data_IF_412834306567
#
_entry.id   IF_412834306567
#
_cell.length_a   1.000
_cell.length_b   1.000
_cell.length_c   1.000
_cell.angle_alpha   90.00
_cell.angle_beta   90.00
_cell.angle_gamma   90.00
#
_symmetry.space_group_name_H-M   'P 1'
#
loop_
_entity.id
_entity.type
_entity.pdbx_description
1 polymer ?
#
# COMPACT_ATOMS: atom_id res chain seq x y z
N UNK A 1 35.99 -84.15 -23.33
CA UNK A 1 35.61 -83.47 -22.00
C UNK A 1 34.86 -82.78 -22.86
N UNK A 2 32.95 -82.46 -22.38
CA UNK A 2 32.51 -81.11 -23.57
C UNK A 2 32.44 -80.22 -22.23
N UNK A 3 32.75 -79.21 -22.16
CA UNK A 3 32.38 -77.44 -21.35
C UNK A 3 30.66 -77.58 -21.63
N UNK A 4 29.60 -77.64 -20.76
CA UNK A 4 28.91 -77.12 -20.71
C UNK A 4 29.09 -75.71 -20.17
N UNK A 5 28.78 -74.21 -21.51
CA UNK A 5 28.47 -72.96 -20.54
C UNK A 5 26.80 -73.02 -20.65
N UNK A 6 26.72 -72.63 -19.23
CA UNK A 6 25.23 -72.07 -19.09
C UNK A 6 25.22 -70.54 -19.12
N UNK A 7 23.91 -70.03 -19.76
CA UNK A 7 23.45 -69.12 -20.03
C UNK A 7 22.86 -67.91 -19.00
N UNK A 8 23.22 -67.96 -18.28
CA UNK A 8 22.42 -67.03 -16.97
C UNK A 8 21.71 -65.54 -18.01
N UNK A 9 20.41 -65.64 -17.84
CA UNK A 9 19.33 -64.97 -18.87
C UNK A 9 18.73 -64.32 -17.47
N UNK A 10 19.47 -62.75 -17.22
CA UNK A 10 18.83 -61.63 -16.28
C UNK A 10 17.58 -61.01 -16.65
N UNK A 11 16.67 -61.26 -16.11
CA UNK A 11 15.47 -60.25 -16.69
C UNK A 11 15.55 -59.24 -15.59
N UNK A 12 15.41 -58.45 -16.10
CA UNK A 12 15.30 -56.81 -16.01
C UNK A 12 13.72 -56.33 -15.75
N UNK A 13 13.13 -56.66 -14.59
CA UNK A 13 11.89 -55.49 -14.53
C UNK A 13 12.23 -54.28 -14.44
N UNK A 14 11.59 -53.79 -15.25
CA UNK A 14 11.60 -52.51 -15.38
C UNK A 14 10.10 -52.18 -14.37
N UNK A 15 10.37 -51.48 -13.43
CA UNK A 15 9.45 -50.89 -12.49
C UNK A 15 8.67 -49.28 -13.00
N UNK A 16 7.84 -49.39 -14.26
CA UNK A 16 7.51 -48.17 -14.01
C UNK A 16 6.52 -47.63 -13.58
N UNK A 17 7.47 -46.93 -12.11
CA UNK A 17 6.75 -46.22 -11.05
C UNK A 17 5.98 -44.64 -12.02
N UNK A 18 4.86 -44.68 -11.81
CA UNK A 18 3.36 -43.70 -11.90
C UNK A 18 4.15 -42.54 -11.18
N UNK A 19 4.76 -41.58 -11.52
CA UNK A 19 4.95 -40.44 -10.46
C UNK A 19 3.22 -39.70 -10.87
N UNK A 20 2.36 -39.48 -9.79
CA UNK A 20 1.48 -38.61 -9.85
C UNK A 20 2.16 -37.26 -10.12
N UNK A 21 2.66 -36.66 -10.80
CA UNK A 21 2.45 -35.37 -10.70
C UNK A 21 1.35 -34.71 -10.72
N UNK A 22 0.85 -34.42 -9.10
CA UNK A 22 -0.14 -33.50 -9.14
C UNK A 22 0.24 -32.20 -9.25
N UNK A 23 -0.14 -31.85 -10.93
CA UNK A 23 -0.13 -30.16 -10.81
C UNK A 23 -0.62 -29.57 -10.01
N UNK A 24 -0.41 -29.13 -9.41
CA UNK A 24 -1.10 -27.57 -8.56
C UNK A 24 -2.03 -27.16 -9.61
N UNK A 25 -3.23 -27.55 -9.66
CA UNK A 25 -3.67 -26.16 -10.47
C UNK A 25 -3.75 -24.80 -9.52
N UNK A 26 -3.48 -24.36 -10.73
CA UNK A 26 -2.70 -22.74 -10.53
C UNK A 26 -4.26 -22.51 -10.41
N UNK A 27 -4.41 -21.18 -8.99
CA UNK A 27 -5.97 -21.00 -8.51
C UNK A 27 -6.66 -20.16 -9.96
N UNK A 28 -7.81 -21.03 -9.99
CA UNK A 28 -8.58 -20.54 -11.27
C UNK A 28 -8.94 -19.14 -11.00
N UNK A 29 -8.71 -18.16 -12.47
CA UNK A 29 -8.40 -16.77 -12.12
C UNK A 29 -10.02 -16.69 -12.01
N UNK A 30 -9.87 -15.32 -11.11
CA UNK A 30 -11.20 -14.92 -10.68
C UNK A 30 -11.69 -14.06 -11.94
N UNK A 31 -13.19 -14.73 -11.95
CA UNK A 31 -13.75 -14.12 -13.32
C UNK A 31 -14.19 -12.50 -13.41
N UNK A 32 -13.88 -12.19 -15.14
CA UNK A 32 -13.83 -11.07 -15.29
C UNK A 32 -12.83 -10.01 -14.94
N UNK A 33 -11.53 -10.76 -14.11
CA UNK A 33 -10.33 -9.92 -13.98
C UNK A 33 -9.66 -9.65 -15.42
N UNK A 34 -9.08 -8.58 -14.99
CA UNK A 34 -8.53 -8.00 -16.08
C UNK A 34 -7.11 -7.35 -16.35
N UNK A 35 -5.83 -7.84 -16.90
CA UNK A 35 -4.80 -7.06 -16.36
C UNK A 35 -4.59 -5.68 -17.50
N UNK A 36 -4.56 -4.56 -16.95
CA UNK A 36 -4.35 -3.76 -17.46
C UNK A 36 -3.13 -3.05 -18.26
N UNK A 37 -1.58 -3.33 -17.10
CA UNK A 37 -0.53 -3.36 -17.72
C UNK A 37 -0.10 -4.46 -16.84
N UNK A 38 1.21 -4.74 -17.40
CA UNK A 38 2.11 -5.28 -16.75
C UNK A 38 3.99 -4.97 -16.69
N UNK A 39 4.35 -5.87 -15.93
CA UNK A 39 6.19 -5.28 -15.92
C UNK A 39 6.77 -4.01 -15.11
N UNK A 40 5.48 -3.99 -13.89
CA UNK A 40 5.65 -2.72 -12.92
C UNK A 40 6.81 -2.94 -12.29
N UNK A 41 7.97 -1.94 -11.51
CA UNK A 41 8.57 -2.24 -11.15
C UNK A 41 8.40 -2.22 -9.30
N UNK A 42 8.19 -3.04 -8.33
CA UNK A 42 7.77 -2.69 -7.58
C UNK A 42 6.53 -1.37 -7.15
N UNK A 43 5.09 -1.12 -8.07
CA UNK A 43 4.76 0.16 -8.10
C UNK A 43 3.64 0.29 -6.23
N UNK A 44 3.80 1.23 -6.24
CA UNK A 44 3.53 1.52 -4.63
C UNK A 44 2.30 2.27 -4.65
N UNK A 45 1.85 3.60 -5.50
CA UNK A 45 0.41 4.13 -5.47
C UNK A 45 -0.65 4.05 -6.58
N UNK A 46 -1.73 4.05 -6.53
CA UNK A 46 -2.93 4.27 -7.76
C UNK A 46 -2.91 5.64 -7.85
N UNK A 47 -2.79 6.54 -9.03
CA UNK A 47 -4.17 7.07 -8.93
C UNK A 47 -4.78 7.85 -10.31
N UNK A 48 -5.75 7.70 -10.41
CA UNK A 48 -6.54 7.55 -11.78
C UNK A 48 -7.04 8.68 -12.08
N UNK A 49 -6.86 9.56 -13.02
CA UNK A 49 -7.56 10.54 -13.86
C UNK A 49 -8.11 10.51 -14.92
N UNK A 50 -10.15 10.04 -15.38
CA UNK A 50 -10.00 9.75 -16.31
C UNK A 50 -9.71 8.48 -16.69
N UNK A 51 -9.33 8.23 -18.73
CA UNK A 51 -8.99 6.95 -18.50
C UNK A 51 -7.28 7.08 -18.68
N UNK A 52 -7.15 7.76 -17.74
CA UNK A 52 -5.17 7.60 -17.19
C UNK A 52 -4.89 7.33 -16.19
N UNK A 53 -3.75 5.94 -15.41
CA UNK A 53 -3.46 5.98 -14.58
C UNK A 53 -1.87 6.20 -14.51
N UNK A 54 -1.63 7.14 -13.20
CA UNK A 54 -0.34 7.02 -12.98
C UNK A 54 -0.29 6.25 -11.60
N UNK A 55 1.16 5.71 -11.50
CA UNK A 55 1.72 4.92 -10.53
C UNK A 55 2.93 5.54 -9.92
N UNK A 56 3.29 5.26 -8.65
CA UNK A 56 4.44 5.06 -8.39
C UNK A 56 5.26 4.29 -8.42
N UNK A 57 6.54 4.14 -8.69
CA UNK A 57 7.64 2.99 -8.72
C UNK A 57 8.74 3.64 -7.37
N UNK A 58 8.61 2.28 -6.59
CA UNK A 58 9.72 2.56 -5.15
C UNK A 58 10.95 2.94 -5.60
N UNK A 59 11.59 2.60 -6.97
CA UNK A 59 12.88 3.09 -7.44
C UNK A 59 12.91 4.56 -8.00
N UNK A 60 11.83 5.22 -7.44
CA UNK A 60 11.80 7.01 -8.23
C UNK A 60 11.14 7.17 -9.58
N UNK A 61 10.30 6.64 -10.07
CA UNK A 61 9.69 6.63 -11.55
C UNK A 61 8.14 6.38 -11.48
N UNK A 62 7.57 7.66 -12.27
CA UNK A 62 6.33 7.87 -12.22
C UNK A 62 5.81 6.89 -13.45
N UNK A 63 4.94 5.96 -13.77
CA UNK A 63 4.47 4.90 -14.83
C UNK A 63 2.85 5.65 -15.10
N UNK A 64 3.01 6.18 -16.21
CA UNK A 64 1.70 6.63 -16.86
C UNK A 64 0.94 5.91 -17.87
N UNK A 65 -0.22 4.94 -17.59
CA UNK A 65 -0.78 3.96 -18.58
C UNK A 65 -1.89 4.39 -19.11
N UNK A 66 -1.94 4.64 -20.21
CA UNK A 66 -3.28 5.11 -21.00
C UNK A 66 -3.50 4.06 -22.34
N UNK A 67 -4.56 3.50 -22.74
CA UNK A 67 -4.71 2.68 -23.73
C UNK A 67 -3.86 1.09 -23.57
N UNK A 68 -3.41 1.15 -22.47
CA UNK A 68 -2.72 -0.19 -22.38
C UNK A 68 -1.10 0.42 -22.65
N UNK A 69 -0.57 1.29 -23.16
CA UNK A 69 0.43 1.48 -23.31
C UNK A 69 1.28 2.18 -21.75
N UNK A 70 2.17 1.61 -21.31
CA UNK A 70 3.15 1.79 -20.40
C UNK A 70 4.03 2.40 -20.78
N UNK A 71 4.42 3.91 -19.48
CA UNK A 71 5.82 5.06 -20.56
C UNK A 71 6.02 5.27 -18.78
N UNK A 72 6.97 5.05 -18.49
CA UNK A 72 8.05 5.47 -17.11
C UNK A 72 8.79 6.74 -17.76
N UNK A 73 7.70 7.80 -16.68
CA UNK A 73 8.18 9.20 -16.84
C UNK A 73 9.30 9.42 -15.37
N UNK A 74 10.56 9.85 -15.74
CA UNK A 74 11.55 10.58 -14.67
C UNK A 74 10.84 11.46 -13.59
N UNK A 75 11.32 11.21 -12.89
CA UNK A 75 11.37 12.12 -11.63
C UNK A 75 12.50 13.06 -10.62
N UNK A 76 12.61 14.11 -11.19
CA UNK A 76 13.77 15.31 -10.53
C UNK A 76 13.48 15.83 -9.65
N UNK A 77 13.82 15.22 -8.36
CA UNK A 77 14.01 15.70 -7.17
C UNK A 77 14.85 16.51 -6.15
N UNK A 78 15.09 17.27 -5.65
CA UNK A 78 15.81 17.84 -4.56
C UNK A 78 16.79 17.07 -3.97
N UNK A 79 16.19 15.94 -3.30
CA UNK A 79 17.27 14.70 -2.70
C UNK A 79 16.99 13.50 -3.57
N UNK A 80 18.13 12.94 -3.47
CA UNK A 80 17.73 11.85 -4.32
C UNK A 80 16.93 10.92 -3.33
N UNK A 81 15.98 10.05 -3.90
CA UNK A 81 15.09 8.74 -3.19
C UNK A 81 15.89 7.59 -2.73
N UNK A 82 15.52 7.31 -1.63
CA UNK A 82 16.46 6.54 -0.73
C UNK A 82 15.73 5.26 -1.13
N UNK A 83 16.25 3.73 -1.68
CA UNK A 83 15.35 2.73 -2.05
C UNK A 83 15.82 1.42 -0.96
N UNK A 84 16.29 1.80 0.35
CA UNK A 84 16.77 1.25 1.06
C UNK A 84 15.35 0.41 2.20
N UNK A 85 15.69 -0.81 1.95
CA UNK A 85 14.52 -1.48 2.74
C UNK A 85 12.74 -1.38 2.30
N UNK A 86 12.31 -0.94 2.91
CA UNK A 86 10.97 -0.33 2.35
C UNK A 86 10.89 1.22 1.81
N UNK A 87 11.72 1.96 2.04
CA UNK A 87 12.00 3.63 1.58
C UNK A 87 12.20 3.60 -0.22
N UNK A 88 11.63 4.44 -0.96
CA UNK A 88 11.49 4.64 -1.84
C UNK A 88 10.30 6.10 -2.14
N UNK A 89 10.23 6.55 -3.55
CA UNK A 89 9.08 7.17 -4.22
C UNK A 89 7.77 6.23 -3.67
N UNK A 90 6.80 7.02 -2.75
CA UNK A 90 5.99 5.99 -2.04
C UNK A 90 4.65 6.61 -2.55
N UNK A 91 3.56 7.27 -1.51
CA UNK A 91 2.58 8.05 -1.97
C UNK A 91 2.47 8.78 -3.21
N UNK A 92 1.50 9.07 -3.99
CA UNK A 92 1.50 10.16 -4.98
C UNK A 92 -0.51 10.74 -5.12
N UNK A 93 -0.54 11.90 -5.46
CA UNK A 93 -1.70 12.30 -5.68
C UNK A 93 -2.05 13.35 -6.62
N UNK A 94 -2.77 13.61 -7.33
CA UNK A 94 -2.70 14.44 -8.08
C UNK A 94 -3.62 15.74 -7.57
N UNK A 95 -3.38 16.63 -8.12
CA UNK A 95 -3.88 18.11 -7.62
C UNK A 95 -5.33 18.20 -8.45
N UNK A 96 -6.14 18.75 -7.49
CA UNK A 96 -7.58 18.71 -7.58
C UNK A 96 -8.09 19.56 -9.11
N UNK A 97 -6.88 20.56 -9.67
CA UNK A 97 -6.79 21.38 -10.72
C UNK A 97 -5.57 20.59 -11.69
N UNK A 98 -5.07 19.39 -11.48
CA UNK A 98 -4.30 18.83 -12.48
C UNK A 98 -4.22 19.14 -14.02
N UNK A 99 -5.53 18.95 -14.84
CA UNK A 99 -5.75 19.31 -15.87
C UNK A 99 -4.71 20.66 -16.63
N UNK A 100 -5.25 21.49 -15.24
CA UNK A 100 -4.56 23.12 -15.74
C UNK A 100 -2.95 23.38 -14.99
N UNK A 101 -2.65 22.73 -13.70
CA UNK A 101 -1.83 23.09 -13.57
C UNK A 101 -0.80 22.02 -13.58
N UNK A 102 -1.00 21.11 -14.04
CA UNK A 102 0.16 19.77 -14.00
C UNK A 102 0.54 19.19 -12.78
N UNK A 103 -0.10 19.97 -11.93
CA UNK A 103 0.49 19.33 -10.14
C UNK A 103 0.50 18.18 -9.57
N UNK A 104 0.62 17.71 -8.97
CA UNK A 104 0.72 16.38 -7.96
C UNK A 104 1.38 16.45 -6.67
N UNK A 105 1.14 15.78 -5.41
CA UNK A 105 1.85 15.87 -4.23
C UNK A 105 2.65 14.47 -4.46
N UNK A 106 3.44 14.70 -3.68
CA UNK A 106 4.77 13.11 -3.56
C UNK A 106 5.41 13.23 -2.39
N UNK A 107 5.40 11.46 -1.56
CA UNK A 107 5.88 11.30 -0.71
C UNK A 107 7.08 10.29 -1.24
N UNK A 108 8.29 10.67 -0.45
CA UNK A 108 9.66 9.98 -0.72
C UNK A 108 10.04 10.09 0.15
N UNK A 109 11.54 8.75 0.31
CA UNK A 109 12.24 9.14 1.01
C UNK A 109 13.55 9.25 0.70
N UNK A 110 14.82 10.01 1.74
CA UNK A 110 15.60 10.02 1.40
C UNK A 110 16.83 10.37 2.67
N UNK A 111 17.97 10.62 1.76
CA UNK A 111 19.00 10.10 2.98
C UNK A 111 19.50 11.39 3.39
N UNK A 112 20.17 11.98 5.14
CA UNK A 112 20.88 12.91 4.95
C UNK A 112 21.67 12.07 6.10
N UNK A 113 23.51 12.23 5.69
CA UNK A 113 24.33 12.18 6.60
C UNK A 113 24.05 10.09 6.48
N UNK A 114 23.75 10.18 7.95
CA UNK A 114 23.33 8.56 8.24
C UNK A 114 22.17 8.43 8.50
N UNK A 115 21.35 9.49 8.69
CA UNK A 115 19.76 9.33 8.85
C UNK A 115 19.15 9.07 7.65
N UNK A 116 18.04 8.85 7.65
CA UNK A 116 16.91 8.50 6.77
C UNK A 116 15.48 9.55 7.40
N UNK A 117 15.33 10.34 6.33
CA UNK A 117 14.16 11.34 6.31
C UNK A 117 12.63 10.99 5.40
N UNK A 118 11.78 11.47 5.92
CA UNK A 118 10.30 11.29 4.86
C UNK A 118 10.38 12.57 4.48
N UNK A 119 9.82 13.13 3.23
CA UNK A 119 9.21 14.29 2.89
C UNK A 119 8.19 14.63 1.24
N UNK A 120 7.86 15.70 1.91
CA UNK A 120 6.20 15.85 1.26
C UNK A 120 6.46 17.13 -0.11
N UNK A 121 6.35 16.67 -1.59
CA UNK A 121 6.51 17.97 -1.92
C UNK A 121 5.68 17.53 -3.04
N UNK A 122 5.70 19.30 -3.91
CA UNK A 122 4.48 19.22 -5.28
C UNK A 122 5.24 18.64 -6.26
N UNK A 123 5.09 17.93 -7.17
CA UNK A 123 5.72 17.61 -8.40
C UNK A 123 4.67 18.19 -9.35
N UNK A 124 5.60 19.32 -10.54
CA UNK A 124 4.81 19.54 -11.95
C UNK A 124 5.71 18.49 -12.73
N UNK A 125 4.70 18.10 -13.63
CA UNK A 125 4.55 17.61 -15.31
C UNK A 125 4.84 18.65 -16.51
N UNK A 126 6.13 18.30 -16.80
CA UNK A 126 7.36 19.12 -17.93
C UNK A 126 7.35 18.61 -19.02
N UNK A 127 7.28 18.37 -20.07
CA UNK A 127 7.74 17.66 -21.30
C UNK A 127 7.88 16.01 -21.00
N UNK A 128 6.98 15.47 -20.54
CA UNK A 128 7.26 13.88 -19.68
C UNK A 128 7.84 13.76 -18.27
N UNK A 129 8.33 14.61 -17.95
CA UNK A 129 9.43 14.97 -17.20
C UNK A 129 8.26 15.09 -15.27
N UNK A 130 8.68 14.72 -14.51
CA UNK A 130 8.00 15.34 -13.03
C UNK A 130 9.40 16.11 -12.72
N UNK A 131 9.10 17.16 -12.16
CA UNK A 131 10.36 17.73 -11.37
C UNK A 131 9.49 18.37 -10.38
N UNK A 132 10.42 18.71 -8.97
CA UNK A 132 10.34 19.01 -7.75
C UNK A 132 9.81 20.48 -7.74
N UNK A 133 8.65 21.26 -7.26
CA UNK A 133 8.85 22.76 -7.35
C UNK A 133 8.82 23.47 -6.20
N UNK A 134 7.89 22.77 -4.85
CA UNK A 134 7.83 23.03 -3.55
C UNK A 134 7.90 22.11 -2.44
N UNK A 135 8.67 22.30 -1.74
CA UNK A 135 8.65 21.71 -0.01
C UNK A 135 7.76 21.96 0.71
N UNK A 136 6.87 20.89 0.67
CA UNK A 136 5.32 21.62 1.71
C UNK A 136 6.06 21.01 3.38
N UNK A 137 6.42 19.75 3.03
CA UNK A 137 6.99 18.83 4.72
C UNK A 137 8.06 18.40 4.68
N UNK A 138 9.20 18.26 5.29
CA UNK A 138 10.51 17.80 5.15
C UNK A 138 10.66 17.04 6.70
N UNK A 139 12.24 16.44 6.96
CA UNK A 139 12.32 16.03 8.39
C UNK A 139 11.20 14.64 8.94
N UNK A 140 10.51 14.41 8.44
CA UNK A 140 9.24 13.48 8.39
C UNK A 140 10.02 12.30 8.70
N UNK A 141 10.40 11.73 10.21
CA UNK A 141 11.23 10.55 10.82
C UNK A 141 11.11 9.52 10.26
N UNK A 142 12.11 8.83 9.81
CA UNK A 142 11.99 7.37 8.54
C UNK A 142 13.01 6.41 9.51
N UNK A 143 13.11 5.56 9.09
CA UNK A 143 13.79 4.32 9.51
C UNK A 143 14.00 2.78 8.63
N UNK A 144 14.78 2.19 8.98
CA UNK A 144 14.47 0.67 8.33
C UNK A 144 13.11 0.28 7.65
N UNK A 145 12.43 0.52 8.37
CA UNK A 145 10.70 0.02 8.36
C UNK A 145 9.99 1.48 8.81
N UNK A 146 8.41 0.90 8.31
CA UNK A 146 7.53 2.05 8.87
C UNK A 146 7.23 3.34 8.36
N UNK A 147 7.83 3.65 7.28
CA UNK A 147 7.22 4.88 6.41
C UNK A 147 6.08 5.50 6.36
N UNK A 148 5.14 4.26 6.47
CA UNK A 148 3.94 5.19 6.17
C UNK A 148 3.74 5.44 5.07
N UNK A 149 3.60 6.80 4.61
CA UNK A 149 3.71 6.97 3.27
C UNK A 149 2.25 7.25 2.75
N UNK A 150 0.99 7.00 2.69
CA UNK A 150 0.15 7.62 1.94
C UNK A 150 -0.35 8.88 1.40
N UNK A 151 -0.37 9.11 0.65
CA UNK A 151 -1.27 10.60 0.23
C UNK A 151 -2.43 10.68 0.01
N UNK A 152 -3.27 11.44 0.13
CA UNK A 152 -4.56 11.22 -0.36
C UNK A 152 -4.96 12.87 -0.09
N UNK A 153 -5.92 13.07 -1.00
CA UNK A 153 -6.68 14.72 -0.49
C UNK A 153 -8.12 14.08 -0.06
N UNK A 154 -8.27 14.82 1.20
CA UNK A 154 -10.22 14.67 1.88
C UNK A 154 -11.02 15.48 1.10
N UNK A 155 -11.86 15.60 1.46
CA UNK A 155 -13.43 15.75 1.39
C UNK A 155 -13.43 17.20 1.54
N UNK A 156 -12.70 17.80 2.78
CA UNK A 156 -12.30 19.12 3.35
C UNK A 156 -10.94 20.09 2.57
N UNK A 157 -11.29 19.48 1.13
CA UNK A 157 -10.12 20.04 0.33
C UNK A 157 -8.42 19.65 1.26
N UNK A 158 -8.25 18.98 1.92
CA UNK A 158 -6.56 19.25 2.52
C UNK A 158 -5.99 18.08 2.26
N UNK A 159 -4.35 18.05 2.04
CA UNK A 159 -3.68 16.95 1.85
C UNK A 159 -3.29 15.97 3.16
N UNK A 160 -4.31 14.88 3.09
CA UNK A 160 -3.39 13.75 4.62
C UNK A 160 -2.32 13.10 4.12
N UNK A 161 -1.51 12.87 5.09
CA UNK A 161 -0.52 11.74 4.68
C UNK A 161 0.04 11.20 5.88
N UNK A 162 0.09 9.90 5.93
CA UNK A 162 0.53 8.75 6.99
C UNK A 162 1.74 8.47 6.92
N UNK A 163 2.64 9.19 8.08
CA UNK A 163 3.99 8.59 9.08
C UNK A 163 3.96 7.54 9.81
N UNK A 164 4.78 6.53 9.35
CA UNK A 164 4.99 5.40 10.48
C UNK A 164 5.78 5.88 11.90
N UNK A 165 6.09 5.25 12.40
CA UNK A 165 6.96 5.04 13.70
C UNK A 165 8.32 5.31 13.33
N UNK A 166 8.68 4.80 12.22
CA UNK A 166 10.39 4.91 11.63
C UNK A 166 11.08 3.39 12.73
N UNK A 167 10.69 2.48 13.29
CA UNK A 167 10.70 1.74 14.33
C UNK A 167 11.29 2.45 15.43
N UNK A 168 11.06 3.30 15.74
CA UNK A 168 11.34 4.20 17.06
C UNK A 168 9.71 4.11 17.69
N UNK A 169 8.97 3.26 18.56
CA UNK A 169 7.75 3.00 18.48
C UNK A 169 7.23 4.01 19.74
N UNK A 170 8.03 4.98 20.57
CA UNK A 170 8.19 5.82 21.72
C UNK A 170 7.36 7.33 21.03
N UNK A 171 8.25 7.48 19.72
CA UNK A 171 7.77 8.97 19.05
C UNK A 171 6.13 8.52 18.44
N UNK A 172 5.36 7.91 18.75
CA UNK A 172 4.05 7.15 17.93
C UNK A 172 3.21 8.37 19.58
N UNK A 173 3.71 8.13 20.81
CA UNK A 173 3.26 8.90 21.72
C UNK A 173 3.38 10.28 21.82
N UNK A 174 4.54 10.66 20.94
CA UNK A 174 5.00 12.23 20.80
C UNK A 174 4.14 13.22 20.00
N UNK A 175 3.98 13.83 20.76
CA UNK A 175 2.82 15.01 19.49
C UNK A 175 3.91 15.99 19.02
N UNK A 176 4.93 16.16 19.70
CA UNK A 176 6.44 16.97 18.92
C UNK A 176 6.81 16.32 17.72
N UNK A 177 6.93 14.82 17.15
CA UNK A 177 7.06 14.32 16.41
C UNK A 177 6.17 14.13 15.37
N UNK A 178 6.65 13.86 14.05
CA UNK A 178 6.17 13.92 13.17
C UNK A 178 5.50 12.06 12.89
N UNK A 179 6.46 11.13 13.04
CA UNK A 179 6.40 9.84 13.23
C UNK A 179 5.17 9.20 14.05
N UNK A 180 4.70 8.27 13.52
CA UNK A 180 3.28 7.44 14.27
C UNK A 180 2.73 8.24 14.14
N UNK A 181 2.10 8.99 13.25
CA UNK A 181 0.96 10.10 13.00
C UNK A 181 -0.13 9.93 11.57
N UNK A 182 -0.94 10.24 11.66
CA UNK A 182 -1.83 11.08 10.37
C UNK A 182 -2.04 12.35 10.49
N UNK A 183 -1.23 12.85 9.83
CA UNK A 183 -0.88 14.83 9.12
C UNK A 183 -1.75 14.73 8.50
N UNK A 184 -1.94 16.43 8.45
CA UNK A 184 -3.14 17.04 7.59
C UNK A 184 -2.34 18.45 7.84
N UNK A 185 -2.82 18.69 6.25
CA UNK A 185 -2.00 20.24 5.73
C UNK A 185 -2.96 20.86 4.59
N UNK A 186 -2.96 22.19 4.47
CA UNK A 186 -3.10 22.63 3.63
C UNK A 186 -2.36 22.52 1.70
N UNK A 187 -3.20 22.95 0.69
CA UNK A 187 -2.48 22.17 -0.62
C UNK A 187 -1.29 22.63 -0.67
N UNK A 188 -0.76 23.80 0.10
CA UNK A 188 0.39 25.23 0.09
C UNK A 188 1.17 24.62 0.79
N UNK A 189 1.10 23.41 1.85
CA UNK A 189 2.00 22.98 2.63
C UNK A 189 1.60 23.74 4.33
N UNK A 190 0.88 24.76 4.16
CA UNK A 190 0.83 25.34 5.63
C UNK A 190 -0.18 24.59 6.49
N UNK A 191 -0.44 24.92 7.87
CA UNK A 191 -1.30 24.20 8.31
C UNK A 191 -2.18 24.93 8.95
N UNK A 192 -3.09 24.18 8.60
CA UNK A 192 -4.79 24.29 8.63
C UNK A 192 -4.77 24.95 10.29
N UNK A 193 -5.96 25.98 10.29
CA UNK A 193 -5.78 26.58 11.46
C UNK A 193 -7.06 25.59 12.17
N UNK A 194 -7.79 25.05 11.74
CA UNK A 194 -8.76 24.01 12.15
C UNK A 194 -8.06 22.02 12.66
N UNK A 195 -7.02 22.30 12.71
CA UNK A 195 -6.09 21.26 13.39
C UNK A 195 -6.62 20.80 14.72
N UNK A 196 -5.90 19.59 15.61
CA UNK A 196 -7.21 19.52 16.41
C UNK A 196 -5.90 19.73 17.48
N UNK A 197 -4.34 19.92 17.29
CA UNK A 197 -3.70 20.72 17.51
C UNK A 197 -2.75 21.74 17.24
N UNK A 198 -2.74 22.63 17.89
CA UNK A 198 -2.95 24.21 17.45
C UNK A 198 -1.11 24.65 17.19
N UNK A 199 -1.09 24.49 15.23
CA UNK A 199 -0.03 25.04 15.24
C UNK A 199 0.66 23.85 14.76
N UNK A 200 0.29 22.81 14.50
CA UNK A 200 0.99 20.95 14.73
C UNK A 200 0.02 20.52 13.14
N UNK A 201 0.59 19.87 12.27
CA UNK A 201 0.16 18.83 11.90
C UNK A 201 -0.60 17.74 12.02
N UNK A 202 -0.04 17.55 13.14
CA UNK A 202 -1.11 16.43 13.43
C UNK A 202 -2.69 16.17 13.65
N UNK A 203 -2.91 15.51 13.09
CA UNK A 203 -4.51 15.03 12.75
C UNK A 203 -4.90 13.76 13.92
N UNK A 204 -4.11 12.81 13.94
CA UNK A 204 -4.29 11.54 15.08
C UNK A 204 -2.90 11.12 15.51
N UNK A 205 -3.24 10.52 16.07
CA UNK A 205 -1.41 9.82 16.92
C UNK A 205 -1.13 8.59 17.48
N UNK A 206 -0.42 8.13 17.81
CA UNK A 206 -0.62 7.04 18.26
C UNK A 206 -0.42 5.30 17.49
N UNK A 207 0.29 5.77 16.66
CA UNK A 207 0.35 4.70 15.27
C UNK A 207 1.27 4.30 14.99
N UNK A 208 1.23 3.19 14.33
CA UNK A 208 2.45 2.50 14.24
C UNK A 208 3.16 2.52 12.77
N UNK A 209 2.30 2.43 11.79
CA UNK A 209 2.59 2.09 10.44
C UNK A 209 1.21 2.13 9.70
N UNK A 210 0.28 2.92 9.62
CA UNK A 210 -0.30 3.17 9.14
C UNK A 210 0.10 3.76 7.18
N UNK A 211 -1.14 2.65 6.49
CA UNK A 211 -0.42 2.58 4.91
C UNK A 211 -1.67 3.02 4.36
N UNK A 212 -3.09 3.32 4.72
CA UNK A 212 -3.97 3.30 4.17
C UNK A 212 -4.92 4.40 4.50
N UNK A 213 -5.77 4.99 3.16
CA UNK A 213 -6.68 5.73 3.89
C UNK A 213 -7.80 6.08 3.24
N UNK A 214 -9.33 6.43 3.33
CA UNK A 214 -10.21 6.73 2.37
C UNK A 214 -11.16 7.64 3.48
N UNK A 215 -12.22 7.97 2.82
CA UNK A 215 -13.39 8.78 3.34
C UNK A 215 -14.42 7.88 2.92
N UNK A 216 -15.79 7.74 3.59
CA UNK A 216 -16.91 7.35 3.17
C UNK A 216 -17.55 8.84 2.38
N UNK A 217 -18.70 8.98 1.99
CA UNK A 217 -19.76 9.99 1.50
C UNK A 217 -20.16 10.88 2.70
N UNK A 218 -20.52 10.61 4.05
CA UNK A 218 -20.49 11.51 4.99
C UNK A 218 -19.51 12.36 5.65
N UNK A 219 -18.08 11.76 5.34
CA UNK A 219 -17.25 12.51 5.77
C UNK A 219 -16.35 11.67 6.63
N UNK A 220 -16.91 10.88 7.12
CA UNK A 220 -16.14 9.51 8.00
C UNK A 220 -14.74 9.13 7.41
N UNK A 221 -13.52 8.99 8.09
CA UNK A 221 -12.19 8.37 7.41
C UNK A 221 -12.23 7.28 8.03
N UNK A 222 -11.61 6.49 7.60
CA UNK A 222 -10.55 5.05 7.94
C UNK A 222 -9.36 4.89 7.77
N UNK A 223 -8.61 4.54 8.24
CA UNK A 223 -7.04 4.13 7.79
C UNK A 223 -6.77 2.59 8.53
N UNK A 224 -5.76 1.99 7.44
CA UNK A 224 -5.49 0.55 7.55
C UNK A 224 -3.31 0.75 8.18
N UNK A 225 -3.41 0.18 8.93
CA UNK A 225 -2.23 0.03 9.63
C UNK A 225 -1.56 -1.14 10.27
N UNK A 226 -0.51 -1.59 10.03
CA UNK A 226 0.14 -2.94 10.49
C UNK A 226 0.71 -3.15 11.78
N UNK A 227 0.28 -4.03 12.82
CA UNK A 227 0.52 -4.67 13.89
C UNK A 227 1.77 -4.91 13.85
N UNK A 228 2.36 -5.35 14.85
CA UNK A 228 3.91 -5.70 15.55
C UNK A 228 4.19 -6.92 14.61
N UNK A 229 3.59 -8.15 14.96
CA UNK A 229 3.50 -9.46 14.45
C UNK A 229 2.44 -10.14 13.63
N UNK A 230 0.94 -9.26 14.83
CA UNK A 230 -0.32 -9.46 14.08
C UNK A 230 -0.59 -8.50 14.70
N UNK A 231 -2.02 -8.55 14.33
CA UNK A 231 -2.82 -7.52 15.23
C UNK A 231 -3.23 -6.07 14.45
N UNK A 232 -2.99 -6.78 13.37
CA UNK A 232 -3.05 -5.39 11.76
C UNK A 232 -4.25 -4.41 12.04
N UNK A 233 -4.75 -3.62 12.31
CA UNK A 233 -5.92 -3.26 12.23
C UNK A 233 -6.90 -2.16 11.32
N UNK A 234 -8.00 -1.76 11.31
CA UNK A 234 -8.52 -1.20 10.24
C UNK A 234 -9.35 -0.03 11.43
N UNK A 235 -8.91 0.93 11.32
CA UNK A 235 -9.22 2.01 12.33
C UNK A 235 -10.31 3.39 12.21
N UNK A 236 -11.26 3.55 12.64
CA UNK A 236 -12.24 4.88 12.39
C UNK A 236 -11.62 6.08 12.57
N UNK A 237 -11.04 7.12 12.12
CA UNK A 237 -10.11 8.06 12.42
C UNK A 237 -11.13 9.40 12.79
N UNK A 238 -10.46 9.73 13.92
CA UNK A 238 -11.39 10.97 14.61
C UNK A 238 -9.95 11.90 14.68
N UNK A 239 -10.03 13.75 14.10
CA UNK A 239 -9.36 13.96 14.75
C UNK A 239 -8.99 14.63 16.36
N UNK A 240 -7.45 14.67 17.16
CA UNK A 240 -7.01 14.56 17.69
C UNK A 240 -6.77 13.03 18.76
N UNK A 241 -7.84 11.81 18.28
CA UNK A 241 -7.55 10.97 19.13
C UNK A 241 -6.24 10.06 18.72
N UNK A 242 -5.82 9.29 20.38
CA UNK A 242 -4.94 8.77 20.17
C UNK A 242 -4.92 7.08 19.91
N UNK A 243 -4.49 6.46 19.15
CA UNK A 243 -4.77 5.23 18.54
C UNK A 243 -3.90 4.14 19.19
N UNK A 244 -3.17 4.67 20.45
CA UNK A 244 -3.00 3.40 21.19
C UNK A 244 -1.37 3.08 21.26
N UNK A 245 -0.77 2.97 20.08
CA UNK A 245 0.66 2.35 20.00
C UNK A 245 1.52 3.43 20.33
N UNK A 246 2.62 2.70 21.41
CA UNK A 246 3.10 1.30 20.95
C UNK A 246 2.16 0.53 23.12
N UNK A 247 1.45 0.98 23.41
CA UNK A 247 0.81 1.58 24.78
C UNK A 247 -0.58 0.16 24.49
N UNK A 248 -0.76 0.11 23.70
CA UNK A 248 -2.25 -0.74 23.41
C UNK A 248 -2.04 -1.33 21.51
N UNK A 249 -2.52 -2.24 21.49
CA UNK A 249 -2.37 -3.32 20.38
C UNK A 249 -3.62 -3.79 19.98
N UNK A 250 -4.21 -4.01 18.89
CA UNK A 250 -5.48 -4.89 18.41
C UNK A 250 -6.55 -4.67 19.32
N UNK A 251 -7.02 -5.47 20.13
CA UNK A 251 -8.15 -5.92 20.90
C UNK A 251 -8.41 -5.33 22.30
N UNK A 252 -6.81 -4.93 22.65
CA UNK A 252 -6.35 -4.29 23.95
C UNK A 252 -7.02 -2.66 24.21
N UNK A 253 -7.70 -2.54 25.26
CA UNK A 253 -8.29 -1.32 25.75
C UNK A 253 -7.43 -0.96 27.10
N UNK A 254 -7.48 0.73 26.59
CA UNK A 254 -6.67 1.78 27.92
C UNK A 254 -7.91 3.04 27.71
N UNK A 255 -8.06 3.74 28.28
CA UNK A 255 -8.52 5.06 28.92
C UNK A 255 -8.15 6.31 28.28
N UNK A 256 -8.34 6.47 27.12
CA UNK A 256 -7.96 7.39 26.37
C UNK A 256 -7.25 7.02 25.09
N UNK A 257 -7.78 5.98 24.72
CA UNK A 257 -6.93 5.60 23.40
C UNK A 257 -8.21 4.99 23.17
N UNK A 258 -7.68 4.71 21.71
CA UNK A 258 -8.93 4.03 20.59
C UNK A 258 -8.42 2.71 20.04
N UNK A 259 -9.76 1.91 20.37
CA UNK A 259 -9.17 0.76 19.89
C UNK A 259 -10.14 0.40 18.38
N UNK A 260 -9.01 -0.43 17.28
CA UNK A 260 -9.44 -0.92 16.02
C UNK A 260 -11.04 -1.36 16.29
N UNK A 261 -11.54 -0.90 14.81
CA UNK A 261 -12.63 -1.51 14.43
C UNK A 261 -12.45 -2.71 13.53
N UNK A 262 -11.61 -2.84 13.46
CA UNK A 262 -11.41 -4.45 12.80
C UNK A 262 -9.61 -4.90 13.11
N UNK A 263 -9.56 -6.24 13.71
CA UNK A 263 -8.13 -6.87 14.03
C UNK A 263 -7.56 -7.65 12.83
N UNK A 264 -6.48 -8.13 12.96
CA UNK A 264 -6.49 -9.36 12.32
C UNK A 264 -6.41 -10.37 13.24
N UNK A 265 -6.26 -10.31 14.14
CA UNK A 265 -6.21 -10.94 15.82
C UNK A 265 -4.57 -11.23 16.19
N UNK A 266 -4.75 -11.57 17.29
CA UNK A 266 -2.94 -11.96 17.70
C UNK A 266 -2.27 -13.19 16.95
N UNK A 267 -2.93 -13.67 15.92
CA UNK A 267 -2.31 -15.12 15.54
C UNK A 267 -2.31 -14.97 14.09
N UNK A 268 -2.76 -14.07 13.47
CA UNK A 268 -2.86 -13.81 11.84
C UNK A 268 -2.12 -12.44 11.54
N UNK A 269 -2.11 -12.14 10.39
CA UNK A 269 -1.31 -11.01 9.41
C UNK A 269 -1.66 -10.51 8.11
N UNK A 270 -2.92 -9.42 7.97
CA UNK A 270 -2.66 -9.20 6.62
C UNK A 270 -1.94 -8.34 6.11
N UNK A 271 -0.86 -7.51 6.65
CA UNK A 271 -0.01 -6.17 6.36
C UNK A 271 -0.77 -5.19 5.60
N UNK A 272 -2.33 -4.59 5.77
CA UNK A 272 -2.87 -4.26 5.11
C UNK A 272 -1.82 -2.55 4.82
N UNK A 273 -2.04 -2.22 3.76
CA UNK A 273 -1.71 -0.79 2.64
C UNK A 273 -2.56 -0.08 2.07
N UNK A 274 -2.71 -0.18 1.03
CA UNK A 274 -3.89 0.70 0.45
C UNK A 274 -4.89 0.26 0.49
N UNK A 275 -5.99 1.66 0.58
CA UNK A 275 -7.75 0.99 0.84
C UNK A 275 -8.57 1.72 0.15
N UNK A 276 -9.18 1.76 -0.06
CA UNK A 276 -10.93 2.45 -0.70
C UNK A 276 -12.20 1.87 -0.75
N UNK A 277 -13.01 2.48 -0.21
CA UNK A 277 -14.73 2.26 0.03
C UNK A 277 -15.71 2.18 -1.30
N UNK A 278 -16.72 1.38 -1.17
CA UNK A 278 -17.93 1.48 -1.96
C UNK A 278 -19.08 1.08 -1.24
N UNK A 279 -20.07 1.36 -1.00
CA UNK A 279 -21.55 1.29 -0.76
C UNK A 279 -21.47 0.71 0.69
N UNK A 280 -20.45 1.34 1.92
CA UNK A 280 -20.49 0.86 3.08
C UNK A 280 -19.40 0.02 3.31
N UNK A 281 -18.79 -0.39 2.37
CA UNK A 281 -18.03 -1.56 2.68
C UNK A 281 -16.16 -0.87 2.03
N UNK A 282 -15.24 -1.36 3.14
CA UNK A 282 -13.80 -1.19 3.16
C UNK A 282 -13.39 -2.08 2.13
N UNK A 283 -12.90 -1.80 1.17
CA UNK A 283 -11.73 -2.46 -0.27
C UNK A 283 -10.18 -2.28 0.58
N UNK A 284 -9.46 -3.22 1.49
CA UNK A 284 -8.06 -3.13 1.76
C UNK A 284 -6.80 -4.16 0.83
N UNK A 285 -6.10 -3.30 0.46
CA UNK A 285 -4.92 -4.20 -0.15
C UNK A 285 -3.94 -5.33 1.25
N UNK A 286 -3.85 -6.13 0.96
CA UNK A 286 -2.65 -6.96 1.72
C UNK A 286 -2.09 -7.47 1.37
N UNK A 287 -0.65 -7.02 1.95
CA UNK A 287 0.55 -7.59 1.61
C UNK A 287 0.54 -9.06 1.95
N UNK A 288 1.15 -9.27 3.15
CA UNK A 288 1.33 -10.62 3.46
C UNK A 288 -0.20 -11.67 3.82
N UNK A 289 -1.29 -10.79 3.93
CA UNK A 289 -2.53 -12.17 3.29
C UNK A 289 -2.65 -12.09 1.53
N UNK A 290 -2.12 -11.49 0.97
CA UNK A 290 -1.89 -12.14 -0.40
C UNK A 290 -3.72 -11.76 -1.12
N UNK A 291 -4.36 -10.81 -0.62
CA UNK A 291 -5.60 -10.47 -1.00
C UNK A 291 -5.92 -9.45 -0.97
N UNK A 292 -6.95 -8.99 -1.63
CA UNK A 292 -7.81 -7.77 -1.14
C UNK A 292 -8.75 -8.38 -0.43
N UNK A 293 -9.05 -7.51 0.90
CA UNK A 293 -9.93 -7.64 1.65
C UNK A 293 -11.15 -6.91 1.60
N UNK A 294 -12.33 -7.39 1.51
CA UNK A 294 -13.49 -6.44 2.05
C UNK A 294 -13.37 -6.59 3.54
N UNK A 295 -14.26 -5.07 4.18
CA UNK A 295 -15.23 -5.20 5.40
C UNK A 295 -16.24 -4.64 5.34
N UNK A 296 -17.30 -5.23 5.70
CA UNK A 296 -19.06 -4.76 5.53
C UNK A 296 -18.98 -3.61 7.09
N UNK A 297 -19.34 -2.52 6.99
CA UNK A 297 -19.04 -1.53 8.10
C UNK A 297 -20.58 -1.77 8.51
N UNK A 298 -21.51 -1.89 7.84
CA UNK A 298 -22.89 -2.76 8.71
C UNK A 298 -23.03 -4.02 9.29
N UNK A 299 -22.35 -4.86 8.75
CA UNK A 299 -22.14 -6.43 9.21
C UNK A 299 -21.40 -6.36 10.26
N UNK A 300 -20.05 -5.96 10.05
CA UNK A 300 -19.06 -6.26 11.06
C UNK A 300 -18.22 -7.18 10.34
N UNK A 301 -19.18 -7.56 9.23
CA UNK A 301 -17.36 -9.05 8.56
C UNK A 301 -16.97 -8.41 7.81
N UNK A 302 -15.71 -9.25 7.53
CA UNK A 302 -14.85 -9.37 6.79
C UNK A 302 -14.54 -10.89 6.15
N UNK A 303 -13.87 -10.69 4.57
CA UNK A 303 -13.58 -11.79 3.49
C UNK A 303 -12.58 -11.47 2.76
N UNK A 304 -11.94 -12.28 2.14
CA UNK A 304 -11.54 -12.22 1.14
C UNK A 304 -11.99 -12.04 -0.77
N UNK A 305 -11.77 -11.17 -1.22
CA UNK A 305 -12.49 -10.93 -2.57
C UNK A 305 -11.55 -11.50 -3.74
N UNK A 306 -10.59 -11.15 -3.95
CA UNK A 306 -9.60 -11.15 -4.46
C UNK A 306 -8.43 -12.15 -3.82
N UNK A 307 -7.97 -13.14 -4.32
CA UNK A 307 -6.63 -14.13 -3.93
C UNK A 307 -5.88 -14.91 -5.15
N UNK A 308 -4.86 -15.44 -5.11
CA UNK A 308 -3.90 -15.82 -6.04
C UNK A 308 -3.18 -15.29 -7.00
N UNK A 309 -2.89 -14.14 -6.96
CA UNK A 309 -2.49 -13.17 -7.65
C UNK A 309 -0.91 -12.52 -6.49
N UNK A 310 -1.13 -13.18 -5.15
CA UNK A 310 0.44 -13.01 -4.78
C UNK A 310 0.18 -11.39 -3.79
N UNK A 311 0.94 -10.77 -3.49
CA UNK A 311 1.04 -9.50 -2.46
C UNK A 311 0.11 -8.37 -3.51
N UNK A 312 -0.64 -7.73 -2.38
CA UNK A 312 -1.36 -6.34 -3.03
C UNK A 312 -0.90 -5.44 -2.11
N UNK A 313 -0.51 -4.06 -3.11
CA UNK A 313 -0.07 -2.79 -2.62
C UNK A 313 -1.25 -2.06 -2.27
N UNK A 314 -2.07 -1.79 -3.08
CA UNK A 314 -2.89 -0.42 -3.08
C UNK A 314 -4.05 -1.30 -4.06
N UNK A 315 -5.01 0.12 -3.59
CA UNK A 315 -6.34 -0.62 -4.25
C UNK A 315 -7.47 1.02 -4.62
N UNK A 316 -7.87 0.96 -5.72
CA UNK A 316 -8.39 2.19 -5.64
C UNK A 316 -10.28 1.71 -7.07
N UNK A 317 -10.90 2.58 -6.24
CA UNK A 317 -12.44 2.49 -6.92
C UNK A 317 -12.73 3.42 -7.33
N UNK A 318 -13.24 3.38 -8.63
CA UNK A 318 -13.42 4.16 -9.62
C UNK A 318 -15.08 3.83 -10.69
N UNK A 319 -16.02 4.48 -10.89
CA UNK A 319 -16.94 4.16 -11.73
C UNK A 319 -17.28 2.48 -11.93
N UNK A 320 -17.38 2.04 -10.51
CA UNK A 320 -17.87 0.66 -9.92
C UNK A 320 -16.65 -0.21 -10.48
N UNK A 321 -15.67 0.18 -10.94
CA UNK A 321 -14.56 -0.95 -11.19
C UNK A 321 -13.84 -0.85 -9.90
N UNK A 322 -13.10 -1.81 -9.24
CA UNK A 322 -12.04 -1.72 -8.41
C UNK A 322 -10.40 -2.45 -9.39
N UNK A 323 -9.40 -1.28 -9.44
CA UNK A 323 -8.65 -0.93 -9.71
C UNK A 323 -7.64 -1.75 -8.32
N UNK A 324 -6.75 -2.23 -8.77
CA UNK A 324 -5.41 -2.75 -7.48
C UNK A 324 -3.96 -3.15 -8.16
N UNK A 325 -3.18 -3.39 -7.52
CA UNK A 325 -1.70 -3.11 -7.92
C UNK A 325 -0.94 -4.15 -7.20
N UNK A 326 -0.22 -5.33 -8.00
CA UNK A 326 -0.06 -6.15 -7.34
C UNK A 326 1.96 -5.50 -6.44
N UNK A 327 2.55 -6.30 -5.74
CA UNK A 327 3.48 -6.16 -5.24
C UNK A 327 4.70 -7.22 -4.72
N UNK A 328 4.81 -8.13 -5.89
CA UNK A 328 5.55 -9.24 -5.40
C UNK A 328 7.01 -9.75 -5.85
N UNK A 329 7.39 -8.24 -6.56
CA UNK A 329 9.35 -7.68 -6.92
C UNK A 329 9.46 -7.12 -5.80
N UNK A 330 8.65 -7.03 -4.88
CA UNK A 330 9.49 -5.91 -3.42
C UNK A 330 10.40 -6.68 -2.55
N UNK A 331 10.93 -7.93 -3.14
CA UNK A 331 12.07 -9.02 -2.26
C UNK A 331 12.01 -9.73 -0.68
N UNK A 332 10.10 -10.04 -1.28
CA UNK A 332 9.47 -10.64 0.17
C UNK A 332 8.19 -11.36 -0.62
N UNK A 333 7.85 -10.77 -1.88
CA UNK A 333 6.81 -12.37 -2.76
C UNK A 333 7.43 -13.41 -3.38
N UNK A 334 6.74 -13.42 -4.08
CA UNK A 334 7.21 -14.48 -5.08
C UNK A 334 6.61 -14.12 -6.67
N UNK A 335 7.53 -13.19 -7.32
CA UNK A 335 7.53 -12.83 -8.31
C UNK A 335 6.83 -13.70 -9.66
N UNK A 336 5.89 -13.90 -10.46
CA UNK A 336 5.65 -14.69 -11.32
C UNK A 336 6.14 -13.69 -12.89
N UNK A 337 5.72 -14.42 -13.98
CA UNK A 337 5.97 -13.85 -15.34
C UNK A 337 5.69 -12.54 -15.89
N UNK A 338 6.42 -11.46 -15.81
CA UNK A 338 5.48 -9.91 -15.97
C UNK A 338 4.95 -9.86 -14.48
N UNK A 339 5.35 -9.88 -13.19
CA UNK A 339 5.02 -9.24 -12.11
C UNK A 339 6.18 -7.97 -12.23
N UNK A 340 5.40 -6.70 -11.70
CA UNK A 340 4.29 -6.65 -11.32
C UNK A 340 3.01 -5.95 -12.26
N UNK A 341 1.45 -6.02 -11.73
CA UNK A 341 0.65 -5.88 -12.61
C UNK A 341 -0.49 -4.86 -12.23
N UNK A 342 -0.99 -3.96 -13.01
CA UNK A 342 -2.47 -3.38 -12.66
C UNK A 342 -2.95 -4.33 -13.15
N UNK A 343 -4.38 -4.38 -12.35
CA UNK A 343 -5.27 -5.01 -12.10
C UNK A 343 -6.81 -4.19 -12.23
N UNK A 344 -7.82 -4.62 -13.67
CA UNK A 344 -9.01 -4.39 -12.96
C UNK A 344 -9.91 -5.50 -12.83
N UNK A 345 -11.39 -5.61 -12.33
CA UNK A 345 -12.60 -6.21 -11.83
C UNK A 345 -13.53 -4.93 -11.50
N UNK A 346 -14.47 -5.60 -12.21
CA UNK A 346 -15.97 -4.76 -11.70
C UNK A 346 -16.17 -4.85 -10.34
N UNK A 347 -17.04 -4.33 -9.68
CA UNK A 347 -17.64 -4.85 -8.14
C UNK A 347 -18.21 -5.74 -8.49
N UNK A 348 -19.43 -5.69 -9.82
CA UNK A 348 -20.47 -6.27 -9.50
C UNK A 348 -20.08 -8.02 -9.63
N UNK A 349 -18.82 -8.54 -9.89
CA UNK A 349 -18.23 -9.30 -9.72
C UNK A 349 -17.52 -10.18 -8.84
N UNK A 350 -17.77 -9.44 -7.31
CA UNK A 350 -16.98 -9.66 -6.12
C UNK A 350 -18.30 -10.35 -5.11
N UNK A 351 -19.57 -10.13 -5.93
CA UNK A 351 -20.78 -10.44 -4.44
C UNK A 351 -21.38 -12.17 -4.77
#
# INVERSE_FOLDING_TARGET
MKKIITLLISTFFFIAGCSDNKQEESPLPVEGLEVIADNLEVPWSIEKREDTFYLTERSGNIVKIKDGEVERQSVELEEDVSTASEAGLLGFVLAPDFSESNLAYAYYTYEDGEEQFNRIVTLRLEDRVWREEDLLLDQIPSGTYHHGGRLKIGPDEKLYATAGDASDREIAQDLDSLGGKILRMNLDGSIPGDNPFAGSYVYSFGHRNPQGMTWLSDGTMYASEHGDNANDEINLIEAGENYGWPVIEGSEEQEGMVSPLFTSGDNSTWAPSGMDNFEGKLFVAALRGSAVLEFDLETGESREVITGLGRIRDVQIKDNDLYFISNNTDGRGDPQENDDKLYRISLSNLE
#
